data_IF_427109625709
#
_entry.id   IF_427109625709
#
_cell.length_a   1.000
_cell.length_b   1.000
_cell.length_c   1.000
_cell.angle_alpha   90.00
_cell.angle_beta   90.00
_cell.angle_gamma   90.00
#
_symmetry.space_group_name_H-M   'P 1'
#
loop_
_entity.id
_entity.type
_entity.pdbx_description
1 polymer ?
#
# COMPACT_ATOMS: atom_id res chain seq x y z
N UNK A 1 -14.54 27.00 -39.33
CA UNK A 1 -15.95 27.99 -39.67
C UNK A 1 -15.43 28.95 -41.10
N UNK A 2 -14.41 29.35 -41.72
CA UNK A 2 -14.53 30.05 -42.84
C UNK A 2 -15.72 30.32 -43.41
N UNK A 3 -16.38 29.28 -43.76
CA UNK A 3 -17.48 28.95 -44.90
C UNK A 3 -18.62 29.67 -44.03
N UNK A 4 -19.02 29.66 -43.23
CA UNK A 4 -19.73 30.51 -42.32
C UNK A 4 -19.65 32.05 -42.48
N UNK A 5 -18.20 32.19 -42.29
CA UNK A 5 -17.76 34.18 -42.08
C UNK A 5 -18.16 34.34 -43.69
N UNK A 6 -17.75 33.88 -44.84
CA UNK A 6 -18.22 34.26 -46.58
C UNK A 6 -19.76 33.84 -46.52
N UNK A 7 -20.50 32.82 -46.22
CA UNK A 7 -21.68 33.08 -46.27
C UNK A 7 -22.37 34.31 -45.51
N UNK A 8 -22.06 34.76 -44.05
CA UNK A 8 -22.42 35.92 -43.58
C UNK A 8 -21.95 37.29 -44.33
N UNK A 9 -21.13 37.28 -44.47
CA UNK A 9 -20.74 38.50 -45.43
C UNK A 9 -21.92 38.83 -46.47
N UNK A 10 -22.30 37.74 -47.58
CA UNK A 10 -22.63 37.45 -48.16
C UNK A 10 -24.40 37.87 -48.00
N UNK A 11 -24.71 37.40 -46.60
CA UNK A 11 -26.26 38.02 -46.05
C UNK A 11 -26.20 38.91 -45.66
N UNK A 12 -25.28 39.51 -44.99
CA UNK A 12 -24.98 41.11 -44.95
C UNK A 12 -24.89 42.24 -45.93
N UNK A 13 -24.50 41.80 -47.14
CA UNK A 13 -25.02 42.64 -48.19
C UNK A 13 -26.18 42.56 -49.26
N UNK A 14 -27.22 41.88 -48.30
CA UNK A 14 -28.17 41.60 -48.65
C UNK A 14 -29.86 42.31 -48.06
N UNK A 15 -30.53 41.48 -47.83
CA UNK A 15 -32.05 42.20 -47.51
C UNK A 15 -32.01 41.81 -46.16
N UNK A 16 -33.18 42.15 -45.16
CA UNK A 16 -33.19 41.86 -43.87
C UNK A 16 -33.90 40.90 -43.99
N UNK A 17 -34.24 40.28 -44.77
CA UNK A 17 -34.83 38.78 -44.63
C UNK A 17 -34.09 37.70 -44.91
N UNK A 18 -32.57 38.03 -46.30
CA UNK A 18 -31.72 37.08 -46.34
C UNK A 18 -30.77 37.35 -44.58
N UNK A 19 -30.41 38.31 -44.60
CA UNK A 19 -29.96 38.13 -42.83
C UNK A 19 -30.80 37.23 -41.80
N UNK A 20 -32.13 37.24 -41.64
CA UNK A 20 -32.56 36.64 -40.88
C UNK A 20 -32.74 35.00 -41.36
N UNK A 21 -32.50 34.54 -42.51
CA UNK A 21 -32.36 33.62 -43.20
C UNK A 21 -31.34 32.75 -42.83
N UNK A 22 -30.23 33.38 -43.06
CA UNK A 22 -29.15 33.33 -42.61
C UNK A 22 -28.49 32.59 -41.12
N UNK A 23 -29.10 34.01 -40.42
CA UNK A 23 -29.30 33.70 -38.86
C UNK A 23 -30.29 32.72 -38.40
N UNK A 24 -30.94 32.26 -39.08
CA UNK A 24 -32.17 31.29 -38.45
C UNK A 24 -31.82 30.10 -39.17
N UNK A 25 -31.58 29.45 -40.21
CA UNK A 25 -31.01 28.26 -40.45
C UNK A 25 -29.85 28.02 -41.48
N UNK A 26 -29.48 29.30 -42.30
CA UNK A 26 -28.49 29.53 -42.99
C UNK A 26 -26.97 29.24 -42.77
N UNK A 27 -26.52 29.65 -41.48
CA UNK A 27 -25.44 29.70 -40.52
C UNK A 27 -25.04 28.39 -40.71
N UNK A 28 -25.86 27.34 -40.20
CA UNK A 28 -25.76 26.22 -40.12
C UNK A 28 -25.77 25.17 -41.60
N UNK A 29 -26.18 25.46 -42.18
CA UNK A 29 -25.61 25.00 -43.52
C UNK A 29 -24.30 25.34 -44.33
N UNK A 30 -23.76 26.56 -43.59
CA UNK A 30 -22.80 26.79 -44.52
C UNK A 30 -21.62 25.86 -43.57
N UNK A 31 -22.00 25.63 -41.84
CA UNK A 31 -21.33 25.17 -40.95
C UNK A 31 -20.76 23.62 -40.63
N UNK A 32 -21.73 23.16 -42.03
CA UNK A 32 -22.05 21.31 -42.23
C UNK A 32 -20.94 20.59 -42.05
N UNK A 33 -20.28 21.25 -43.25
CA UNK A 33 -18.67 20.29 -43.28
C UNK A 33 -18.03 20.59 -41.93
N UNK A 34 -17.86 21.61 -41.12
CA UNK A 34 -17.28 21.69 -39.75
C UNK A 34 -17.63 20.74 -38.88
N UNK A 35 -19.07 20.95 -38.90
CA UNK A 35 -19.73 20.02 -37.84
C UNK A 35 -19.43 18.59 -38.31
N UNK A 36 -19.16 17.93 -39.55
CA UNK A 36 -18.88 16.48 -39.98
C UNK A 36 -17.54 16.29 -39.44
N UNK A 37 -16.81 17.19 -39.19
CA UNK A 37 -15.56 17.20 -39.05
C UNK A 37 -15.35 17.11 -37.36
N UNK A 38 -16.44 17.76 -36.77
CA UNK A 38 -15.96 17.62 -35.03
C UNK A 38 -16.85 16.70 -34.53
N UNK A 39 -18.28 15.90 -35.23
CA UNK A 39 -18.34 15.04 -35.41
C UNK A 39 -18.29 13.89 -35.42
N UNK A 40 -17.14 13.91 -36.31
CA UNK A 40 -16.12 12.61 -36.46
C UNK A 40 -14.87 12.82 -35.46
N UNK A 41 -13.99 13.87 -35.13
CA UNK A 41 -13.58 13.48 -34.33
C UNK A 41 -14.11 12.67 -32.81
N UNK A 42 -15.32 12.88 -32.24
CA UNK A 42 -15.98 12.30 -31.43
C UNK A 42 -16.09 11.12 -31.49
N UNK A 43 -16.17 10.76 -32.81
CA UNK A 43 -16.51 9.13 -33.44
C UNK A 43 -15.32 8.17 -33.23
N UNK A 44 -14.11 9.32 -33.07
CA UNK A 44 -12.77 8.49 -33.10
C UNK A 44 -12.54 8.39 -31.61
N UNK A 45 -12.36 9.36 -31.01
CA UNK A 45 -11.71 9.52 -29.56
C UNK A 45 -12.61 9.39 -28.65
N UNK A 46 -14.22 9.11 -28.72
CA UNK A 46 -15.14 8.97 -27.63
C UNK A 46 -14.89 8.08 -26.88
N UNK A 47 -16.09 7.70 -25.81
CA UNK A 47 -16.19 6.78 -24.89
C UNK A 47 -17.53 5.70 -25.98
N UNK A 48 -17.59 4.53 -25.70
CA UNK A 48 -18.18 3.59 -26.96
C UNK A 48 -19.48 4.24 -27.05
N UNK A 49 -20.60 4.58 -26.11
CA UNK A 49 -21.48 5.30 -26.54
C UNK A 49 -21.76 6.61 -27.69
N UNK A 50 -20.79 7.20 -27.20
CA UNK A 50 -20.40 8.73 -27.53
C UNK A 50 -20.15 8.60 -29.07
N UNK A 51 -19.31 7.12 -29.48
CA UNK A 51 -18.89 7.05 -30.80
C UNK A 51 -19.63 6.36 -31.50
N UNK A 52 -20.88 5.50 -31.34
CA UNK A 52 -21.61 5.06 -31.57
C UNK A 52 -23.12 5.65 -31.99
N UNK A 53 -22.98 6.90 -31.08
CA UNK A 53 -24.27 8.04 -31.46
C UNK A 53 -23.55 8.99 -32.24
N UNK A 54 -21.97 9.08 -32.44
CA UNK A 54 -21.82 9.89 -33.11
C UNK A 54 -21.68 9.53 -34.84
N UNK A 55 -21.41 8.31 -34.83
CA UNK A 55 -21.37 7.34 -36.10
C UNK A 55 -22.86 7.25 -36.98
N UNK A 56 -24.31 7.50 -35.74
CA UNK A 56 -25.33 7.38 -36.64
C UNK A 56 -25.73 8.69 -36.89
N UNK A 57 -25.22 9.90 -36.40
CA UNK A 57 -25.20 11.48 -36.35
C UNK A 57 -24.49 11.60 -38.39
N UNK A 58 -23.04 11.28 -37.91
CA UNK A 58 -22.34 11.16 -39.24
C UNK A 58 -23.27 10.66 -40.43
N UNK A 59 -23.83 9.10 -40.12
CA UNK A 59 -24.68 8.36 -41.38
C UNK A 59 -25.92 8.87 -41.70
N UNK A 60 -26.69 9.76 -40.95
CA UNK A 60 -27.84 10.51 -41.42
C UNK A 60 -27.24 11.82 -42.49
N UNK A 61 -26.55 12.73 -41.79
CA UNK A 61 -25.47 13.68 -42.46
C UNK A 61 -26.11 14.90 -42.42
N UNK A 62 -27.33 14.92 -41.74
CA UNK A 62 -28.01 16.43 -41.86
C UNK A 62 -27.70 17.06 -41.10
N UNK A 63 -27.47 18.43 -40.79
CA UNK A 63 -27.22 19.02 -40.42
C UNK A 63 -28.04 18.94 -38.90
N UNK A 64 -29.11 18.94 -38.89
CA UNK A 64 -29.78 18.84 -38.19
C UNK A 64 -29.20 17.65 -36.66
N UNK A 65 -28.93 17.22 -37.29
CA UNK A 65 -28.58 15.75 -36.34
C UNK A 65 -27.25 15.50 -36.64
N UNK A 66 -26.73 16.04 -36.65
CA UNK A 66 -25.18 16.85 -36.41
C UNK A 66 -25.30 17.45 -35.56
N UNK A 67 -25.90 19.16 -35.66
CA UNK A 67 -25.85 19.64 -34.76
C UNK A 67 -26.58 19.39 -33.07
N UNK A 68 -27.58 18.70 -33.23
CA UNK A 68 -28.08 17.82 -31.69
C UNK A 68 -27.63 16.87 -31.16
N UNK A 69 -26.70 16.16 -32.09
CA UNK A 69 -25.70 15.31 -31.39
C UNK A 69 -24.47 16.75 -30.75
N UNK A 70 -24.07 17.07 -31.54
CA UNK A 70 -22.93 18.06 -30.56
C UNK A 70 -23.82 18.73 -29.85
N UNK A 71 -24.61 19.43 -29.60
CA UNK A 71 -25.32 20.21 -28.15
C UNK A 71 -25.97 19.08 -27.22
N UNK A 72 -26.49 17.96 -27.67
CA UNK A 72 -26.95 16.87 -26.61
C UNK A 72 -26.35 15.59 -26.40
N UNK A 73 -26.66 14.85 -27.80
CA UNK A 73 -26.49 13.80 -27.91
C UNK A 73 -24.93 13.43 -27.23
N UNK A 74 -24.00 14.01 -27.37
CA UNK A 74 -23.05 13.30 -27.31
C UNK A 74 -22.32 13.88 -25.59
N UNK A 75 -23.09 14.52 -25.01
CA UNK A 75 -23.12 14.51 -22.98
C UNK A 75 -24.09 13.76 -22.73
N UNK A 76 -24.96 13.31 -23.51
CA UNK A 76 -25.83 11.80 -22.81
C UNK A 76 -25.39 11.03 -22.99
N UNK A 77 -24.61 10.79 -23.70
CA UNK A 77 -24.06 9.30 -23.60
C UNK A 77 -22.48 9.16 -23.04
N UNK A 78 -21.94 10.54 -22.68
CA UNK A 78 -20.85 10.33 -22.31
C UNK A 78 -21.09 10.15 -20.63
N UNK A 79 -21.99 10.61 -20.42
CA UNK A 79 -22.53 10.75 -18.94
C UNK A 79 -23.12 9.05 -18.85
N UNK A 80 -23.61 8.38 -19.81
CA UNK A 80 -23.63 7.11 -20.26
C UNK A 80 -22.76 6.27 -19.82
N UNK A 81 -21.63 6.39 -20.37
CA UNK A 81 -20.39 5.60 -20.71
C UNK A 81 -19.48 5.51 -19.17
N UNK A 82 -19.46 6.61 -18.55
CA UNK A 82 -18.79 7.14 -17.24
C UNK A 82 -19.80 6.30 -16.10
N UNK A 83 -21.17 6.44 -16.19
CA UNK A 83 -22.04 5.54 -15.31
C UNK A 83 -21.14 4.48 -15.23
N UNK A 84 -21.12 3.44 -16.12
CA UNK A 84 -20.64 2.24 -16.58
C UNK A 84 -18.83 2.30 -16.59
N UNK A 85 -18.43 2.55 -16.11
CA UNK A 85 -16.84 2.96 -15.73
C UNK A 85 -16.95 3.05 -14.64
N UNK A 86 -17.96 4.17 -13.96
CA UNK A 86 -17.72 4.24 -12.53
C UNK A 86 -18.76 2.27 -11.58
N UNK A 87 -19.60 2.45 -12.01
CA UNK A 87 -19.92 1.08 -11.82
C UNK A 87 -18.83 -0.25 -12.22
N UNK A 88 -18.04 -0.34 -13.26
CA UNK A 88 -16.89 -1.07 -13.39
C UNK A 88 -15.64 -0.57 -12.15
N UNK A 89 -15.81 0.40 -11.77
CA UNK A 89 -14.64 0.53 -10.59
C UNK A 89 -15.28 0.36 -8.92
N UNK A 90 -16.48 0.24 -8.89
CA UNK A 90 -17.57 0.18 -7.99
C UNK A 90 -17.71 -1.45 -7.44
N UNK A 91 -17.35 -2.09 -8.42
CA UNK A 91 -17.15 -3.89 -8.74
C UNK A 91 -15.52 -4.14 -8.33
N UNK A 92 -14.72 -3.89 -9.21
CA UNK A 92 -13.50 -4.38 -9.48
C UNK A 92 -12.32 -3.40 -8.48
N UNK A 93 -12.70 -2.35 -8.34
CA UNK A 93 -11.71 -1.12 -7.77
C UNK A 93 -11.18 -1.35 -6.13
N UNK A 94 -10.16 -1.46 -5.69
CA UNK A 94 -9.64 -1.64 -4.71
C UNK A 94 -10.51 -0.87 -3.32
N UNK A 95 -10.89 -0.66 -2.06
CA UNK A 95 -11.75 -0.55 -1.13
C UNK A 95 -11.97 0.71 -0.82
N UNK A 96 -11.03 1.96 -1.38
CA UNK A 96 -11.23 3.15 -1.19
C UNK A 96 -11.62 3.84 -2.35
N UNK A 97 -11.32 2.66 -3.99
CA UNK A 97 -12.08 3.36 -5.00
C UNK A 97 -13.35 2.78 -5.26
N UNK A 98 -13.49 1.51 -4.58
CA UNK A 98 -15.17 1.05 -4.36
C UNK A 98 -15.93 2.38 -3.62
N UNK A 99 -15.81 2.52 -2.48
CA UNK A 99 -15.97 3.62 -1.52
C UNK A 99 -16.43 4.73 -2.36
N UNK A 100 -15.57 5.41 -3.27
CA UNK A 100 -15.52 6.45 -4.25
C UNK A 100 -16.51 6.48 -5.39
N UNK A 101 -16.16 5.83 -5.82
CA UNK A 101 -17.08 5.10 -7.22
C UNK A 101 -18.70 4.97 -6.42
N UNK A 102 -19.02 4.37 -5.28
CA UNK A 102 -20.38 4.19 -4.73
C UNK A 102 -20.94 5.72 -4.45
N UNK A 103 -20.12 6.70 -3.79
CA UNK A 103 -20.27 7.92 -3.57
C UNK A 103 -20.63 8.34 -5.16
N UNK A 104 -19.57 8.64 -5.76
CA UNK A 104 -20.17 9.12 -7.68
C UNK A 104 -21.46 8.75 -7.83
N UNK A 105 -21.69 7.60 -7.99
CA UNK A 105 -22.99 7.00 -8.71
C UNK A 105 -24.35 7.50 -7.77
N UNK A 106 -24.00 7.35 -7.02
CA UNK A 106 -25.29 7.81 -5.99
C UNK A 106 -25.54 9.61 -6.08
N UNK A 107 -24.48 10.20 -6.82
CA UNK A 107 -24.46 12.02 -6.74
C UNK A 107 -24.99 12.02 -8.37
N UNK A 108 -25.27 13.04 -8.45
CA UNK A 108 -25.33 14.22 -10.32
C UNK A 108 -24.24 13.70 -10.71
N UNK A 109 -24.82 13.48 -12.50
CA UNK A 109 -23.85 13.57 -13.13
C UNK A 109 -22.48 14.34 -13.36
N UNK A 110 -22.07 15.66 -12.72
CA UNK A 110 -20.97 15.67 -12.61
C UNK A 110 -20.01 15.42 -11.68
N UNK A 111 -20.66 14.83 -10.07
CA UNK A 111 -20.14 13.44 -9.61
C UNK A 111 -19.38 12.44 -10.52
N UNK A 112 -20.00 12.06 -10.95
CA UNK A 112 -19.77 10.71 -11.97
C UNK A 112 -18.63 11.34 -12.75
N UNK A 113 -18.38 12.32 -13.37
CA UNK A 113 -17.26 13.14 -13.97
C UNK A 113 -16.36 13.26 -13.23
N UNK A 114 -16.28 14.23 -12.20
CA UNK A 114 -15.56 14.42 -11.49
C UNK A 114 -14.74 12.86 -10.87
N UNK A 115 -15.32 11.61 -10.57
CA UNK A 115 -14.99 10.77 -10.31
C UNK A 115 -14.25 9.83 -11.35
N UNK A 116 -14.60 9.89 -12.49
CA UNK A 116 -14.17 9.46 -13.74
C UNK A 116 -13.09 10.11 -14.10
N UNK A 117 -12.85 11.30 -13.95
CA UNK A 117 -12.05 12.04 -14.42
C UNK A 117 -10.42 12.67 -13.54
N UNK A 118 -11.06 12.47 -12.37
CA UNK A 118 -9.84 12.63 -11.25
C UNK A 118 -9.93 11.42 -10.09
N UNK A 119 -11.11 11.12 -9.67
CA UNK A 119 -11.73 10.87 -7.99
C UNK A 119 -11.02 9.39 -8.48
N UNK A 120 -10.92 8.93 -9.18
CA UNK A 120 -10.94 7.26 -8.98
C UNK A 120 -9.33 7.14 -9.09
N UNK A 121 -8.63 7.59 -9.21
CA UNK A 121 -6.89 7.91 -9.55
C UNK A 121 -6.40 8.39 -7.60
N UNK A 122 -7.16 9.38 -7.56
CA UNK A 122 -7.08 9.86 -6.19
C UNK A 122 -7.08 8.51 -4.91
N UNK A 123 -8.28 8.01 -4.68
CA UNK A 123 -8.60 6.80 -4.64
C UNK A 123 -7.89 5.47 -4.63
N UNK A 124 -7.42 5.55 -6.13
CA UNK A 124 -6.49 4.20 -6.10
C UNK A 124 -5.12 4.32 -5.36
N UNK A 125 -4.74 5.81 -5.44
CA UNK A 125 -3.60 5.57 -4.52
C UNK A 125 -3.57 5.86 -3.24
N UNK A 126 -5.01 5.72 -2.62
CA UNK A 126 -5.02 5.36 -0.91
C UNK A 126 -5.25 4.22 -1.36
N UNK A 127 -5.67 3.38 -1.45
CA UNK A 127 -5.48 2.28 -1.61
C UNK A 127 -4.17 1.65 -1.97
N UNK A 128 -3.46 2.26 -2.77
CA UNK A 128 -1.73 1.73 -2.83
C UNK A 128 -0.59 2.25 -1.17
N UNK A 129 -1.29 3.25 -0.78
CA UNK A 129 -1.01 4.34 0.45
C UNK A 129 -1.18 3.13 1.72
N UNK A 130 -2.55 2.60 1.88
CA UNK A 130 -3.06 1.43 2.70
C UNK A 130 -2.05 0.46 2.88
N UNK A 131 -2.12 -0.68 1.52
CA UNK A 131 -1.31 -1.28 1.17
C UNK A 131 0.18 -1.51 1.88
N UNK A 132 0.91 -0.31 1.23
CA UNK A 132 2.02 0.11 1.72
C UNK A 132 2.35 0.04 3.42
N UNK A 133 1.63 0.82 3.77
CA UNK A 133 1.47 0.96 5.84
C UNK A 133 1.07 -0.95 5.83
N UNK A 134 0.68 -1.18 5.73
CA UNK A 134 0.27 -2.90 6.37
C UNK A 134 1.50 -3.30 5.43
N UNK A 135 2.24 -3.49 4.76
CA UNK A 135 3.49 -4.52 4.57
C UNK A 135 4.56 -3.90 5.67
N UNK A 136 4.94 -2.82 5.37
CA UNK A 136 5.36 -1.48 6.59
C UNK A 136 5.27 -2.12 8.26
N UNK A 137 3.66 -2.25 8.15
CA UNK A 137 4.12 -2.80 9.84
C UNK A 137 4.20 -4.29 9.97
N UNK A 138 3.59 -5.29 9.26
CA UNK A 138 3.98 -6.32 9.11
C UNK A 138 5.56 -6.66 9.02
N UNK A 139 6.27 -6.03 8.59
CA UNK A 139 7.77 -6.14 8.55
C UNK A 139 8.55 -5.67 9.59
N UNK A 140 7.79 -4.52 10.65
CA UNK A 140 8.07 -4.12 11.98
C UNK A 140 8.00 -5.56 12.73
N UNK A 141 6.74 -6.16 12.89
CA UNK A 141 6.33 -7.16 13.12
C UNK A 141 6.82 -8.45 13.66
N UNK A 142 8.15 -8.50 12.45
CA UNK A 142 8.59 -9.96 11.98
C UNK A 142 9.63 -9.29 12.32
N UNK A 143 10.26 -8.20 12.37
CA UNK A 143 11.92 -7.45 13.10
C UNK A 143 11.57 -8.21 14.52
N UNK A 144 10.99 -7.21 15.17
CA UNK A 144 10.07 -7.57 16.35
C UNK A 144 10.00 -8.79 17.17
N UNK A 145 9.54 -10.00 16.65
CA UNK A 145 9.80 -11.42 16.67
C UNK A 145 10.75 -12.00 17.03
N UNK A 146 12.28 -11.33 15.84
CA UNK A 146 13.45 -11.56 16.19
C UNK A 146 13.76 -11.46 16.55
N UNK A 147 13.61 -10.11 17.41
CA UNK A 147 14.21 -9.66 18.26
C UNK A 147 13.80 -10.53 20.05
N UNK A 148 12.87 -10.35 19.70
CA UNK A 148 11.94 -11.17 21.10
C UNK A 148 12.89 -12.78 21.05
N UNK A 149 12.93 -13.48 19.98
CA UNK A 149 13.37 -14.40 19.88
C UNK A 149 14.81 -14.98 20.00
N UNK A 150 15.48 -13.77 19.80
CA UNK A 150 16.94 -13.40 20.06
C UNK A 150 17.20 -13.62 21.42
N UNK A 151 16.22 -12.87 22.59
CA UNK A 151 15.99 -12.55 23.92
C UNK A 151 15.80 -13.40 24.62
N UNK A 152 15.28 -13.99 23.88
CA UNK A 152 14.19 -15.50 24.83
C UNK A 152 15.69 -16.09 24.88
N UNK A 153 16.26 -16.72 23.47
CA UNK A 153 17.40 -17.27 23.31
C UNK A 153 18.60 -16.67 24.17
N UNK A 154 19.02 -15.84 24.25
CA UNK A 154 19.76 -14.92 25.23
C UNK A 154 19.65 -15.29 26.75
N UNK A 155 18.68 -14.84 27.02
CA UNK A 155 18.41 -15.48 28.42
C UNK A 155 18.11 -16.60 29.13
N UNK A 156 17.92 -17.87 27.70
CA UNK A 156 17.78 -18.96 28.41
C UNK A 156 19.23 -19.78 28.55
N UNK A 157 20.60 -19.20 27.64
CA UNK A 157 21.54 -19.01 27.72
C UNK A 157 21.99 -18.38 28.94
N UNK A 158 21.89 -17.34 28.98
CA UNK A 158 22.18 -16.76 30.70
C UNK A 158 21.83 -17.63 31.68
N UNK A 159 20.46 -17.87 31.76
CA UNK A 159 20.27 -19.52 32.69
C UNK A 159 20.91 -20.59 33.16
N UNK A 160 21.31 -20.79 31.82
CA UNK A 160 21.77 -22.32 31.62
C UNK A 160 24.17 -22.01 31.99
N UNK A 161 24.68 -20.86 31.80
CA UNK A 161 25.94 -20.41 32.52
C UNK A 161 25.81 -19.94 34.19
N UNK A 162 24.55 -19.18 34.53
CA UNK A 162 24.51 -19.51 36.18
C UNK A 162 23.92 -20.72 36.59
N UNK A 163 23.54 -21.17 36.19
CA UNK A 163 23.35 -23.05 36.78
C UNK A 163 24.95 -23.85 36.55
N UNK A 164 25.43 -23.41 35.92
CA UNK A 164 26.68 -24.27 35.68
C UNK A 164 27.66 -23.70 36.40
N UNK A 165 27.43 -22.24 36.73
CA UNK A 165 28.75 -21.64 37.81
C UNK A 165 28.13 -22.20 39.10
N UNK A 166 27.22 -22.29 39.79
CA UNK A 166 26.50 -22.50 40.55
C UNK A 166 26.77 -23.92 40.80
N UNK A 167 26.48 -25.11 40.17
CA UNK A 167 27.43 -26.19 39.88
C UNK A 167 28.43 -26.47 40.51
N UNK A 168 29.83 -25.63 39.74
CA UNK A 168 30.65 -25.22 39.77
C UNK A 168 31.24 -24.88 41.22
N UNK A 169 30.80 -23.69 41.74
CA UNK A 169 30.66 -23.59 43.11
C UNK A 169 30.58 -24.03 44.04
N UNK A 170 29.65 -25.17 44.09
CA UNK A 170 28.97 -26.07 45.48
C UNK A 170 30.00 -27.17 44.96
N UNK A 171 30.74 -27.56 43.76
CA UNK A 171 31.94 -28.51 43.79
C UNK A 171 33.13 -28.24 44.29
N UNK A 172 33.44 -26.80 44.24
CA UNK A 172 34.72 -25.98 45.00
C UNK A 172 34.29 -26.03 46.38
N UNK A 173 33.59 -25.96 46.92
CA UNK A 173 33.38 -25.13 48.35
C UNK A 173 33.32 -27.36 49.14
N UNK A 174 33.17 -28.50 48.32
CA UNK A 174 33.27 -29.53 48.52
C UNK A 174 34.66 -29.79 48.80
N UNK A 175 35.08 -29.86 47.82
CA UNK A 175 36.69 -30.01 47.33
C UNK A 175 37.61 -29.45 48.63
N UNK A 176 37.13 -27.52 49.02
CA UNK A 176 37.39 -27.31 50.10
C UNK A 176 37.21 -27.96 51.17
N UNK A 177 36.35 -28.49 51.96
CA UNK A 177 35.91 -29.02 53.18
C UNK A 177 36.91 -30.72 52.63
N UNK A 178 37.17 -31.37 51.91
CA UNK A 178 37.72 -32.44 51.96
C UNK A 178 39.26 -32.43 52.15
N UNK A 179 40.02 -31.22 51.66
CA UNK A 179 40.93 -30.51 51.75
C UNK A 179 41.16 -30.29 53.25
N UNK A 180 40.40 -29.82 53.56
CA UNK A 180 40.34 -28.97 55.01
C UNK A 180 40.65 -30.47 56.07
N UNK A 181 39.95 -31.16 56.24
CA UNK A 181 39.67 -32.80 56.76
C UNK A 181 41.16 -33.64 56.38
N UNK A 182 41.35 -33.24 55.09
CA UNK A 182 43.13 -33.85 54.95
C UNK A 182 43.54 -33.16 55.35
N UNK A 183 44.20 -31.97 55.48
CA UNK A 183 44.41 -31.68 57.08
C UNK A 183 44.20 -31.57 58.35
N UNK A 184 43.33 -31.47 58.44
CA UNK A 184 42.86 -32.35 59.86
C UNK A 184 43.56 -33.57 60.40
N UNK A 185 43.50 -34.73 59.67
CA UNK A 185 44.45 -36.05 59.62
C UNK A 185 45.09 -35.92 59.60
N UNK A 186 45.80 -35.02 58.66
CA UNK A 186 47.28 -35.08 58.88
C UNK A 186 48.12 -34.43 59.90
N UNK A 187 47.73 -33.18 60.62
CA UNK A 187 48.14 -32.83 61.68
C UNK A 187 47.82 -34.14 62.94
N UNK A 188 46.80 -34.67 62.92
CA UNK A 188 46.82 -36.00 63.97
C UNK A 188 47.49 -37.32 64.01
N UNK A 189 48.29 -37.32 62.47
CA UNK A 189 49.11 -37.93 62.27
C UNK A 189 50.54 -37.76 62.58
N UNK A 190 50.77 -36.30 62.31
CA UNK A 190 52.02 -35.58 62.91
C UNK A 190 51.85 -35.79 64.37
N UNK A 191 51.20 -35.63 65.54
CA UNK A 191 50.95 -35.56 66.45
C UNK A 191 51.32 -36.95 66.73
N UNK A 192 50.76 -37.88 66.11
CA UNK A 192 51.04 -39.76 66.85
C UNK A 192 52.32 -39.93 66.35
N UNK A 193 53.21 -39.29 65.43
CA UNK A 193 54.73 -39.38 65.12
C UNK A 193 55.47 -39.19 65.91
N UNK A 194 55.15 -37.76 66.41
CA UNK A 194 55.76 -37.28 67.92
C UNK A 194 55.60 -37.61 68.95
N UNK A 195 54.89 -38.14 69.58
CA UNK A 195 54.06 -39.09 70.53
C UNK A 195 55.28 -40.76 70.36
N UNK A 196 55.21 -40.95 69.26
CA UNK A 196 56.04 -42.57 68.69
C UNK A 196 57.41 -42.08 69.03
N UNK A 197 57.53 -41.05 68.59
CA UNK A 197 59.47 -40.59 68.74
C UNK A 197 59.64 -40.37 70.31
N UNK A 198 59.05 -39.86 71.17
CA UNK A 198 59.14 -39.42 72.24
C UNK A 198 59.22 -40.73 73.19
N UNK A 199 58.21 -41.62 72.68
CA UNK A 199 58.52 -42.64 73.21
C UNK A 199 59.39 -43.68 73.12
N UNK A 200 59.93 -43.57 71.91
CA UNK A 200 60.77 -44.96 71.27
C UNK A 200 62.14 -43.46 72.65
N UNK A 201 62.63 -42.41 72.61
CA UNK A 201 63.60 -41.87 73.13
C UNK A 201 63.63 -42.17 74.33
N UNK A 202 62.57 -42.41 75.10
CA UNK A 202 62.44 -42.70 76.71
C UNK A 202 62.49 -44.15 76.93
N UNK A 203 62.64 -44.83 75.83
CA UNK A 203 62.95 -46.94 75.78
C UNK A 203 64.12 -46.35 75.72
N UNK A 204 64.75 -45.84 74.63
CA UNK A 204 66.36 -45.65 74.28
C UNK A 204 66.92 -45.16 75.74
N UNK A 205 67.11 -44.33 76.45
CA UNK A 205 67.15 -43.88 77.72
C UNK A 205 67.24 -45.03 79.20
N UNK A 206 66.10 -45.68 79.00
CA UNK A 206 65.74 -46.87 79.98
C UNK A 206 67.34 -47.77 79.78
N UNK A 207 67.23 -48.19 78.15
CA UNK A 207 67.93 -49.60 78.18
C UNK A 207 69.98 -48.90 78.65
N UNK A 208 69.84 -48.11 78.71
CA UNK A 208 71.38 -47.67 79.31
C UNK A 208 71.68 -47.21 80.12
N UNK A 209 70.68 -47.10 81.29
CA UNK A 209 70.72 -47.23 83.00
C UNK A 209 71.08 -48.38 83.16
#
# INVERSE_FOLDING_TARGET
YEAVRTAAAAALDGTDEQIRDFYTTGQHQAANADYRVAVTKLANDGGPGVKENAKAALADGSTTALLDFLNKGQYAAQQADERVTATQLYNDGGPEVRSAAKIALAGSPDEVHQFVQSGQYMAAQQDGLADTHVAQMQRLLAEGQVIAATARKNSALAAQAAAEAKNASDQADLAKKDAEHSAEQAQGYAAEADAAADRAETSAKQAKA
#
